data_IF_711966759097
#
_entry.id   IF_711966759097
#
_cell.length_a   1.000
_cell.length_b   1.000
_cell.length_c   1.000
_cell.angle_alpha   90.00
_cell.angle_beta   90.00
_cell.angle_gamma   90.00
#
_symmetry.space_group_name_H-M   'P 1'
#
loop_
_entity.id
_entity.type
_entity.pdbx_description
1 polymer ?
#
# COMPACT_ATOMS: atom_id res chain seq x y z
N UNK A 1 -22.50 -11.72 -23.01
CA UNK A 1 -23.96 -11.98 -23.10
C UNK A 1 -24.04 -10.08 -23.22
N UNK A 2 -24.97 -9.68 -24.23
CA UNK A 2 -25.80 -8.50 -23.89
C UNK A 2 -27.13 -8.45 -22.77
N UNK A 3 -26.37 -7.25 -22.25
CA UNK A 3 -27.56 -7.15 -20.92
C UNK A 3 -28.21 -5.50 -21.67
N UNK A 4 -29.85 -5.37 -21.53
CA UNK A 4 -30.15 -3.82 -21.81
C UNK A 4 -30.42 -3.33 -20.36
N UNK A 5 -30.10 -2.46 -19.90
CA UNK A 5 -30.65 -1.50 -18.80
C UNK A 5 -31.21 -0.34 -18.74
N UNK A 6 -32.66 0.13 -18.31
CA UNK A 6 -33.09 1.01 -18.65
C UNK A 6 -32.72 2.52 -17.25
N UNK A 7 -32.25 3.36 -17.56
CA UNK A 7 -31.35 4.08 -16.52
C UNK A 7 -32.27 5.45 -17.05
N UNK A 8 -32.52 6.15 -15.48
CA UNK A 8 -32.93 7.50 -16.41
C UNK A 8 -31.96 8.61 -17.17
N UNK A 9 -32.02 9.43 -17.78
CA UNK A 9 -31.19 10.31 -18.54
C UNK A 9 -30.22 10.92 -18.03
N UNK A 10 -30.78 11.89 -16.52
CA UNK A 10 -30.15 12.48 -15.53
C UNK A 10 -28.36 11.67 -14.96
N UNK A 11 -29.68 10.16 -14.54
CA UNK A 11 -28.25 9.40 -14.03
C UNK A 11 -27.40 8.71 -14.90
N UNK A 12 -27.83 8.59 -16.57
CA UNK A 12 -27.00 8.23 -17.38
C UNK A 12 -25.88 9.51 -17.51
N UNK A 13 -26.41 10.65 -17.71
CA UNK A 13 -24.85 11.79 -17.69
C UNK A 13 -24.23 12.02 -17.23
N UNK A 14 -25.05 11.63 -15.19
CA UNK A 14 -23.88 11.71 -14.58
C UNK A 14 -22.81 10.73 -14.79
N UNK A 15 -23.25 9.45 -14.87
CA UNK A 15 -21.98 8.28 -14.86
C UNK A 15 -21.31 8.22 -16.29
N UNK A 16 -22.00 8.63 -17.07
CA UNK A 16 -20.88 9.09 -18.22
C UNK A 16 -20.29 10.12 -17.98
N UNK A 17 -20.23 11.05 -17.49
CA UNK A 17 -19.23 12.72 -16.54
C UNK A 17 -18.00 11.89 -15.75
N UNK A 18 -18.41 10.78 -14.82
CA UNK A 18 -17.66 10.10 -14.08
C UNK A 18 -16.61 8.73 -14.73
N UNK A 19 -17.04 8.50 -15.24
CA UNK A 19 -16.47 7.91 -16.63
C UNK A 19 -15.71 8.76 -16.88
N UNK A 20 -16.07 9.18 -17.78
CA UNK A 20 -14.61 10.05 -18.29
C UNK A 20 -13.76 10.51 -17.90
N UNK A 21 -14.11 11.10 -16.23
CA UNK A 21 -13.31 11.91 -15.18
C UNK A 21 -11.86 10.62 -15.15
N UNK A 22 -12.80 9.24 -15.00
CA UNK A 22 -11.80 8.25 -14.68
C UNK A 22 -10.93 7.24 -15.49
N UNK A 23 -11.34 8.37 -16.54
CA UNK A 23 -10.08 7.32 -18.17
C UNK A 23 -10.55 6.24 -18.70
N UNK A 24 -11.93 5.86 -17.95
CA UNK A 24 -12.27 4.58 -18.45
C UNK A 24 -13.65 4.15 -19.39
N UNK A 25 -13.85 3.21 -19.79
CA UNK A 25 -15.29 3.21 -20.58
C UNK A 25 -16.33 2.96 -19.64
N UNK A 26 -17.84 3.55 -20.37
CA UNK A 26 -19.24 3.42 -19.54
C UNK A 26 -19.31 2.43 -18.62
N UNK A 27 -19.13 0.63 -19.70
CA UNK A 27 -18.89 -0.04 -19.99
C UNK A 27 -18.36 -0.64 -18.26
N UNK A 28 -17.08 -0.69 -18.52
CA UNK A 28 -16.67 -0.66 -17.58
C UNK A 28 -17.32 -0.08 -15.82
N UNK A 29 -16.74 1.36 -16.02
CA UNK A 29 -17.53 2.25 -15.19
C UNK A 29 -18.90 1.65 -14.32
N UNK A 30 -19.92 0.89 -15.05
CA UNK A 30 -20.82 0.06 -14.62
C UNK A 30 -20.50 -1.16 -14.03
N UNK A 31 -19.95 -1.82 -14.59
CA UNK A 31 -19.02 -3.31 -14.81
C UNK A 31 -18.72 -3.34 -12.35
N UNK A 32 -17.31 -2.24 -12.59
CA UNK A 32 -16.98 -1.61 -11.36
C UNK A 32 -18.03 -1.47 -10.09
N UNK A 33 -18.85 -0.46 -10.36
CA UNK A 33 -19.70 -0.27 -9.29
C UNK A 33 -20.94 -1.43 -9.49
N UNK A 34 -21.32 -2.33 -9.96
CA UNK A 34 -21.85 -3.39 -9.70
C UNK A 34 -21.18 -4.51 -8.71
N UNK A 35 -19.85 -4.47 -8.93
CA UNK A 35 -18.88 -5.41 -8.86
C UNK A 35 -18.65 -5.14 -7.14
N UNK A 36 -18.79 -3.90 -6.81
CA UNK A 36 -18.64 -3.19 -5.56
C UNK A 36 -19.83 -3.43 -5.32
N UNK A 37 -20.79 -3.41 -5.11
CA UNK A 37 -22.32 -3.88 -4.79
C UNK A 37 -22.71 -4.95 -4.15
N UNK A 38 -21.99 -5.73 -5.17
CA UNK A 38 -22.21 -7.48 -5.31
C UNK A 38 -21.12 -8.03 -3.96
N UNK A 39 -19.97 -7.67 -3.92
CA UNK A 39 -19.29 -7.84 -3.08
C UNK A 39 -19.34 -7.74 -2.17
N UNK A 40 -19.73 -8.93 -1.08
CA UNK A 40 -20.36 -9.20 0.62
C UNK A 40 -18.88 -8.11 1.33
N UNK A 41 -19.84 -7.26 2.22
CA UNK A 41 -19.03 -6.70 3.03
C UNK A 41 -18.09 -7.94 4.01
N UNK A 42 -16.77 -7.05 3.55
CA UNK A 42 -15.54 -8.17 3.73
C UNK A 42 -15.66 -8.15 5.36
N UNK A 43 -15.90 -9.05 5.80
CA UNK A 43 -16.15 -9.97 7.17
C UNK A 43 -15.11 -9.05 8.19
N UNK A 44 -15.42 -7.96 9.36
CA UNK A 44 -14.94 -7.06 9.74
C UNK A 44 -13.35 -8.15 11.13
N UNK A 45 -13.63 -9.48 10.98
CA UNK A 45 -13.05 -10.24 11.16
C UNK A 45 -11.69 -11.01 9.98
N UNK A 46 -11.72 -10.29 8.93
CA UNK A 46 -10.97 -10.96 8.07
C UNK A 46 -9.86 -9.85 7.78
N UNK A 47 -8.85 -10.03 9.14
CA UNK A 47 -7.55 -9.24 9.17
C UNK A 47 -7.21 -9.00 7.63
N UNK A 48 -6.97 -8.30 6.97
CA UNK A 48 -6.19 -8.26 5.31
C UNK A 48 -5.13 -8.80 5.11
N UNK A 49 -5.46 -9.69 4.60
CA UNK A 49 -4.54 -11.06 4.13
C UNK A 49 -2.87 -9.86 4.09
N UNK A 50 -1.50 -10.30 4.82
CA UNK A 50 -0.42 -9.89 4.57
C UNK A 50 -0.01 -9.91 3.08
N UNK A 51 0.07 -8.37 2.45
CA UNK A 51 0.54 -9.41 1.30
C UNK A 51 1.83 -9.52 0.95
N UNK A 52 1.94 -10.50 0.35
CA UNK A 52 3.34 -11.27 0.10
C UNK A 52 4.75 -10.51 0.17
N UNK A 53 4.30 -9.36 -0.17
CA UNK A 53 6.29 -8.30 0.06
C UNK A 53 6.51 -8.03 1.39
N UNK A 54 4.99 -8.51 2.27
CA UNK A 54 5.40 -7.71 4.00
C UNK A 54 6.13 -8.78 4.77
N UNK A 55 6.17 -10.12 4.27
CA UNK A 55 6.99 -11.42 4.84
C UNK A 55 8.13 -11.52 5.45
N UNK A 56 8.40 -9.92 5.64
CA UNK A 56 9.74 -10.03 6.05
C UNK A 56 10.26 -8.52 7.02
N UNK A 57 9.06 -7.79 7.12
CA UNK A 57 8.79 -6.91 7.79
C UNK A 57 8.91 -6.56 8.79
N UNK A 58 10.03 -6.02 9.71
CA UNK A 58 10.03 -6.31 11.16
C UNK A 58 10.58 -7.40 11.79
N UNK A 59 11.13 -8.37 11.03
CA UNK A 59 11.77 -9.76 11.44
C UNK A 59 12.74 -9.66 11.64
N UNK A 60 13.56 -8.44 11.52
CA UNK A 60 15.21 -8.37 11.97
C UNK A 60 15.06 -7.17 13.68
N UNK A 61 14.02 -6.81 13.92
CA UNK A 61 13.75 -5.37 14.76
C UNK A 61 14.76 -6.23 16.18
N UNK A 62 14.73 -7.80 16.63
CA UNK A 62 15.16 -7.98 17.59
C UNK A 62 16.86 -7.52 17.29
N UNK A 63 17.31 -7.44 16.66
CA UNK A 63 18.78 -7.50 15.98
C UNK A 63 19.36 -5.72 16.46
N UNK A 64 18.31 -4.59 16.40
CA UNK A 64 18.82 -3.62 17.00
C UNK A 64 19.88 -3.42 18.12
N UNK A 65 19.26 -4.10 19.11
CA UNK A 65 19.82 -4.20 20.84
C UNK A 65 21.40 -4.73 19.80
N UNK A 66 21.77 -5.40 20.07
CA UNK A 66 22.88 -5.98 19.16
C UNK A 66 23.43 -5.04 18.36
N UNK A 67 22.88 -4.22 17.47
CA UNK A 67 23.60 -3.50 16.37
C UNK A 67 24.28 -2.44 17.35
N UNK A 68 23.20 -1.90 18.38
CA UNK A 68 23.61 -0.87 19.07
C UNK A 68 24.73 -1.32 20.25
N UNK A 69 25.38 -2.66 20.55
CA UNK A 69 26.19 -3.17 20.83
C UNK A 69 27.21 -2.69 20.78
N UNK A 70 27.62 -3.65 19.27
CA UNK A 70 28.36 -3.35 18.16
C UNK A 70 28.85 -1.84 17.63
N UNK A 71 28.10 -1.13 17.66
CA UNK A 71 28.03 0.26 17.36
C UNK A 71 28.94 1.05 18.82
N UNK A 72 28.53 0.82 19.84
CA UNK A 72 29.53 0.87 21.21
C UNK A 72 30.56 0.75 21.26
N UNK A 73 31.16 -0.66 20.90
CA UNK A 73 32.47 -1.27 21.11
C UNK A 73 33.13 -0.52 20.17
N UNK A 74 32.84 -0.10 18.83
CA UNK A 74 33.36 0.60 17.24
C UNK A 74 33.60 1.81 17.95
N UNK A 75 32.54 2.43 18.41
CA UNK A 75 32.52 3.95 18.79
C UNK A 75 34.22 3.82 20.33
N UNK A 76 34.09 3.32 21.06
CA UNK A 76 35.29 3.08 22.17
C UNK A 76 36.25 2.55 21.41
N UNK A 77 36.76 1.67 20.68
CA UNK A 77 38.15 1.39 19.30
C UNK A 77 38.35 2.39 19.02
N UNK A 78 37.56 3.00 18.64
CA UNK A 78 37.77 4.32 18.01
C UNK A 78 37.57 6.07 18.28
N UNK A 79 37.88 6.37 19.44
CA UNK A 79 37.94 7.18 20.44
C UNK A 79 40.03 7.35 20.75
N UNK A 80 40.44 6.89 19.83
CA UNK A 80 41.68 7.47 19.77
C UNK A 80 42.07 8.62 18.60
N UNK A 81 42.28 9.90 18.85
CA UNK A 81 41.76 10.80 17.79
C UNK A 81 43.70 10.43 17.16
N UNK A 82 43.43 10.09 15.98
CA UNK A 82 44.61 9.77 15.39
C UNK A 82 45.48 10.98 15.25
N UNK A 83 46.36 11.30 15.57
CA UNK A 83 46.82 12.58 16.06
C UNK A 83 47.80 12.40 14.37
N UNK A 84 46.68 13.40 13.87
CA UNK A 84 47.40 13.95 12.25
C UNK A 84 47.75 15.04 12.55
N UNK A 85 48.86 15.68 12.49
CA UNK A 85 49.37 16.55 12.19
C UNK A 85 50.37 17.27 12.96
N UNK A 86 51.53 16.85 13.50
CA UNK A 86 52.74 17.39 14.00
C UNK A 86 53.84 17.73 12.80
N UNK A 87 53.62 18.53 11.92
CA UNK A 87 55.07 19.43 11.17
C UNK A 87 55.73 18.49 10.36
#
# INVERSE_FOLDING_TARGET
>A
MKITLDIPNDTFREVKARAALRRISLQQFIIEALEEKIRPPASPHTKPAEPPWMRGFGALAHIRDETRHVESWIAEACESPEEENRV
#
